data_IF_084529157728
#
_entry.id   IF_084529157728
#
_cell.length_a   1.000
_cell.length_b   1.000
_cell.length_c   1.000
_cell.angle_alpha   90.00
_cell.angle_beta   90.00
_cell.angle_gamma   90.00
#
_symmetry.space_group_name_H-M   'P 1'
#
loop_
_entity.id
_entity.type
_entity.pdbx_description
1 polymer ?
#
# COMPACT_ATOMS: atom_id res chain seq x y z
N UNK A 1 -35.70 25.20 36.85
CA UNK A 1 -37.23 24.71 36.39
C UNK A 1 -37.32 25.08 34.20
N UNK A 2 -37.07 24.02 33.35
CA UNK A 2 -37.33 22.29 34.01
C UNK A 2 -36.23 21.89 32.85
N UNK A 3 -36.27 20.71 32.95
CA UNK A 3 -35.76 19.30 32.21
C UNK A 3 -34.62 19.70 30.84
N UNK A 4 -33.02 19.31 31.01
CA UNK A 4 -32.49 19.00 29.80
C UNK A 4 -32.88 17.23 30.25
N UNK A 5 -32.94 16.72 28.70
CA UNK A 5 -33.55 15.62 28.20
C UNK A 5 -32.00 14.08 28.68
N UNK A 6 -32.49 13.70 29.73
CA UNK A 6 -31.28 12.54 29.62
C UNK A 6 -31.26 11.08 29.07
N UNK A 7 -30.82 11.18 27.79
CA UNK A 7 -30.76 10.49 27.15
C UNK A 7 -29.81 9.78 26.12
N UNK A 8 -28.47 9.83 26.85
CA UNK A 8 -27.19 9.73 25.88
C UNK A 8 -26.17 9.02 26.99
N UNK A 9 -26.24 7.76 27.47
CA UNK A 9 -25.33 7.13 28.06
C UNK A 9 -26.21 5.57 27.99
N UNK A 10 -24.66 4.52 28.03
CA UNK A 10 -24.91 3.53 27.43
C UNK A 10 -24.37 3.32 25.78
N UNK A 11 -23.25 3.80 25.34
CA UNK A 11 -22.50 3.46 24.37
C UNK A 11 -21.38 2.31 24.85
N UNK A 12 -21.98 0.80 24.98
CA UNK A 12 -20.37 0.23 25.36
C UNK A 12 -20.28 -0.32 24.16
N UNK A 13 -18.51 -0.94 23.79
CA UNK A 13 -17.98 -1.63 22.59
C UNK A 13 -18.89 -2.47 22.12
N UNK A 14 -18.84 -2.37 20.31
CA UNK A 14 -19.91 -2.53 19.56
C UNK A 14 -20.21 -4.18 19.74
N UNK A 15 -20.83 -4.65 20.23
CA UNK A 15 -21.38 -6.24 20.05
C UNK A 15 -20.48 -6.84 19.05
N UNK A 16 -19.97 -7.66 19.41
CA UNK A 16 -19.36 -8.54 18.38
C UNK A 16 -20.80 -9.53 17.35
N UNK A 17 -20.50 -8.67 15.83
CA UNK A 17 -21.52 -9.38 14.96
C UNK A 17 -21.38 -10.41 14.91
N UNK A 18 -22.31 -11.80 15.39
CA UNK A 18 -22.48 -12.85 14.98
C UNK A 18 -22.52 -13.08 13.55
N UNK A 19 -21.93 -13.95 12.44
CA UNK A 19 -22.15 -14.08 11.47
C UNK A 19 -23.35 -14.75 10.52
N UNK A 20 -24.25 -13.52 10.16
CA UNK A 20 -25.27 -14.10 9.86
C UNK A 20 -25.27 -15.39 8.65
N UNK A 21 -25.46 -16.57 9.36
CA UNK A 21 -25.44 -17.83 8.34
C UNK A 21 -26.45 -17.34 6.99
N UNK A 22 -25.71 -17.37 6.03
CA UNK A 22 -26.08 -17.42 4.79
C UNK A 22 -25.52 -16.20 3.39
N UNK A 23 -24.57 -15.86 3.68
CA UNK A 23 -24.01 -15.89 2.28
C UNK A 23 -22.87 -17.38 1.70
N UNK A 24 -23.74 -17.33 0.26
CA UNK A 24 -23.03 -17.94 -0.62
C UNK A 24 -21.43 -17.12 -0.57
N UNK A 25 -20.49 -18.40 -1.00
CA UNK A 25 -19.31 -17.60 -1.11
C UNK A 25 -19.33 -16.73 -2.85
N UNK A 26 -19.25 -15.50 -2.44
CA UNK A 26 -19.30 -14.74 -4.04
C UNK A 26 -18.53 -15.16 -5.10
N UNK A 27 -19.43 -15.29 -5.93
CA UNK A 27 -18.07 -16.03 -7.38
C UNK A 27 -17.42 -15.14 -7.81
N UNK A 28 -15.90 -15.77 -8.07
CA UNK A 28 -14.62 -14.64 -8.54
C UNK A 28 -15.48 -13.64 -9.73
N UNK A 29 -16.44 -14.17 -10.47
CA UNK A 29 -17.04 -13.29 -11.43
C UNK A 29 -17.58 -11.89 -10.52
N UNK A 30 -17.79 -12.33 -9.55
CA UNK A 30 -18.32 -11.52 -8.30
C UNK A 30 -17.47 -10.29 -7.89
N UNK A 31 -16.40 -10.87 -7.81
CA UNK A 31 -15.27 -10.28 -7.07
C UNK A 31 -14.16 -9.26 -8.09
N UNK A 32 -14.38 -9.97 -9.11
CA UNK A 32 -13.55 -8.98 -10.17
C UNK A 32 -14.40 -8.12 -10.65
N UNK A 33 -15.99 -8.18 -10.61
CA UNK A 33 -17.00 -6.53 -10.68
C UNK A 33 -16.47 -5.92 -9.54
N UNK A 34 -16.76 -6.73 -8.48
CA UNK A 34 -16.06 -5.56 -7.57
C UNK A 34 -14.93 -4.13 -7.74
N UNK A 35 -13.82 -5.17 -8.00
CA UNK A 35 -12.76 -4.79 -8.15
C UNK A 35 -12.65 -3.30 -9.47
N UNK A 36 -13.75 -4.11 -10.29
CA UNK A 36 -13.91 -3.29 -11.46
C UNK A 36 -14.78 -1.67 -10.93
N UNK A 37 -15.69 -2.07 -10.73
CA UNK A 37 -16.74 -0.77 -9.87
C UNK A 37 -15.38 0.41 -9.29
N UNK A 38 -14.78 -0.58 -8.35
CA UNK A 38 -13.87 0.76 -7.91
C UNK A 38 -13.01 1.16 -8.24
N UNK A 39 -12.32 0.33 -9.55
CA UNK A 39 -11.18 1.11 -10.02
C UNK A 39 -12.26 2.57 -11.24
N UNK A 40 -13.26 1.82 -11.38
CA UNK A 40 -14.15 3.41 -12.47
C UNK A 40 -14.63 4.19 -11.58
N UNK A 41 -14.80 3.70 -10.78
CA UNK A 41 -15.24 5.29 -9.37
C UNK A 41 -13.86 5.84 -8.96
N UNK A 42 -12.81 4.92 -8.86
CA UNK A 42 -11.78 6.27 -8.78
C UNK A 42 -11.13 7.07 -10.00
N UNK A 43 -11.20 6.35 -11.15
CA UNK A 43 -10.57 6.85 -12.19
C UNK A 43 -11.78 8.19 -12.56
N UNK A 44 -12.90 7.92 -12.32
CA UNK A 44 -13.81 8.82 -12.79
C UNK A 44 -13.54 10.44 -11.61
N UNK A 45 -12.46 10.51 -10.77
CA UNK A 45 -11.85 11.31 -9.45
C UNK A 45 -10.67 11.59 -10.65
N UNK A 46 -9.79 11.06 -10.57
CA UNK A 46 -8.35 10.91 -11.02
C UNK A 46 -8.43 10.90 -12.94
N UNK A 47 -7.96 12.21 -13.53
CA UNK A 47 -8.73 11.98 -14.74
C UNK A 47 -6.67 11.73 -15.25
N UNK A 48 -7.21 10.78 -16.24
CA UNK A 48 -6.02 10.43 -17.40
C UNK A 48 -4.38 9.00 -16.86
N UNK A 49 -5.41 8.64 -15.39
CA UNK A 49 -3.66 7.63 -14.94
C UNK A 49 -4.46 6.80 -14.17
N UNK A 50 -4.83 5.86 -14.89
CA UNK A 50 -5.52 4.52 -14.89
C UNK A 50 -4.27 4.05 -14.01
N UNK A 51 -3.14 3.83 -14.58
CA UNK A 51 -2.37 3.06 -13.68
C UNK A 51 -1.66 3.15 -12.95
N UNK A 52 -2.14 4.76 -12.17
CA UNK A 52 -2.15 4.83 -10.70
C UNK A 52 -3.36 4.54 -10.13
N UNK A 53 -4.20 4.39 -10.44
CA UNK A 53 -5.36 3.71 -9.75
C UNK A 53 -5.55 2.31 -9.24
N UNK A 54 -5.06 2.03 -10.47
CA UNK A 54 -4.64 0.03 -10.44
C UNK A 54 -3.50 -0.49 -9.69
N UNK A 55 -2.50 0.83 -9.74
CA UNK A 55 -1.93 0.42 -8.40
C UNK A 55 -1.76 0.61 -7.40
N UNK A 56 -2.82 1.92 -7.01
CA UNK A 56 -3.45 2.06 -5.71
C UNK A 56 -4.39 0.94 -5.05
N UNK A 57 -5.26 0.23 -5.94
CA UNK A 57 -5.79 -0.91 -5.46
C UNK A 57 -4.99 -2.34 -5.28
N UNK A 58 -4.14 -2.69 -6.43
CA UNK A 58 -3.09 -3.50 -5.98
C UNK A 58 -2.30 -3.37 -4.78
N UNK A 59 -1.93 -2.34 -4.50
CA UNK A 59 -1.52 -2.35 -3.38
C UNK A 59 -2.60 -2.35 -2.02
N UNK A 60 -3.92 -1.92 -2.55
CA UNK A 60 -4.81 -2.53 -1.31
C UNK A 60 -4.70 -4.12 -0.77
N UNK A 61 -5.52 -4.27 -1.71
CA UNK A 61 -5.64 -5.47 -1.96
C UNK A 61 -4.29 -6.81 -1.86
N UNK A 62 -3.09 -6.63 -1.76
CA UNK A 62 -1.63 -7.07 -1.45
C UNK A 62 -1.63 -6.63 0.27
N UNK A 63 -2.20 -6.30 0.84
CA UNK A 63 -2.50 -5.13 1.98
C UNK A 63 -0.80 -4.57 2.29
N UNK A 64 -0.39 -4.10 1.06
CA UNK A 64 0.67 -2.88 1.52
C UNK A 64 0.00 -1.60 1.79
N UNK A 65 1.17 -0.64 1.84
CA UNK A 65 1.27 0.90 1.70
C UNK A 65 1.81 1.49 0.56
N UNK A 66 1.87 2.78 0.46
CA UNK A 66 1.54 3.45 -0.68
C UNK A 66 2.42 4.95 -0.07
N UNK A 67 3.69 4.80 -1.05
CA UNK A 67 4.55 6.35 -1.13
C UNK A 67 4.08 6.63 -2.35
N UNK A 68 4.05 8.03 -1.91
CA UNK A 68 3.57 9.08 -3.18
C UNK A 68 4.92 10.00 -2.93
N UNK A 69 5.67 9.97 -4.12
CA UNK A 69 6.97 11.04 -4.35
C UNK A 69 6.36 11.81 -5.32
N UNK A 70 6.03 13.45 -5.15
CA UNK A 70 5.83 14.20 -6.15
C UNK A 70 6.01 16.07 -5.56
N UNK A 71 5.82 16.61 -6.52
CA UNK A 71 5.92 18.30 -5.82
C UNK A 71 4.30 18.35 -5.42
N UNK A 72 3.86 19.65 -4.54
CA UNK A 72 2.26 19.99 -4.60
C UNK A 72 1.55 19.93 -5.16
N UNK A 73 0.26 19.79 -5.33
CA UNK A 73 -0.90 20.47 -6.24
C UNK A 73 -1.40 19.31 -7.16
N UNK A 74 -0.58 17.82 -7.06
CA UNK A 74 -0.82 16.90 -8.39
C UNK A 74 -2.16 15.81 -7.65
N UNK A 75 -3.42 16.12 -7.06
CA UNK A 75 -3.92 15.52 -6.90
C UNK A 75 -3.96 14.21 -6.20
N UNK A 76 -2.92 13.87 -4.88
CA UNK A 76 -2.13 12.73 -4.34
C UNK A 76 -3.56 12.58 -3.36
N UNK A 77 -4.09 13.56 -2.37
CA UNK A 77 -4.80 13.36 -1.80
C UNK A 77 -6.10 12.79 -2.19
N UNK A 78 -6.69 13.66 -3.51
CA UNK A 78 -7.77 12.92 -4.06
C UNK A 78 -7.61 11.72 -4.36
N UNK A 79 -6.50 11.05 -4.62
CA UNK A 79 -6.97 9.81 -4.91
C UNK A 79 -6.84 8.93 -3.72
N UNK A 80 -6.49 9.11 -2.36
CA UNK A 80 -6.41 8.24 -1.16
C UNK A 80 -8.46 8.46 -0.70
N UNK A 81 -8.36 10.13 -1.06
CA UNK A 81 -9.78 10.11 -0.73
C UNK A 81 -11.09 9.42 -1.62
N UNK A 82 -10.52 9.53 -3.19
CA UNK A 82 -10.99 8.97 -3.66
C UNK A 82 -11.40 7.16 -3.92
N UNK A 83 -10.08 6.74 -3.88
CA UNK A 83 -10.23 5.26 -2.73
C UNK A 83 -11.38 5.22 -1.97
N UNK A 84 -10.76 5.83 -0.71
CA UNK A 84 -11.53 5.15 0.31
C UNK A 84 -13.47 5.76 0.44
N UNK A 85 -13.15 6.85 -0.07
CA UNK A 85 -14.92 6.80 -0.69
C UNK A 85 -15.59 5.79 -1.26
N UNK A 86 -14.65 5.33 -2.23
CA UNK A 86 -15.16 3.94 -3.28
C UNK A 86 -15.81 2.94 -2.77
N UNK A 87 -15.08 2.97 -1.03
CA UNK A 87 -14.70 1.61 -0.60
C UNK A 87 -15.75 1.72 0.41
N UNK A 88 -16.22 2.51 1.10
CA UNK A 88 -16.95 3.12 2.35
C UNK A 88 -16.11 2.82 3.58
N UNK A 89 -14.79 3.07 3.17
CA UNK A 89 -13.89 3.00 4.40
C UNK A 89 -13.53 4.34 5.11
N UNK A 90 -13.54 4.31 6.68
CA UNK A 90 -13.32 5.05 7.32
C UNK A 90 -11.82 5.86 6.66
N UNK A 91 -11.73 7.07 6.91
CA UNK A 91 -10.78 7.96 6.60
C UNK A 91 -9.66 8.82 7.65
N UNK A 92 -8.95 9.47 7.86
CA UNK A 92 -7.86 9.91 8.60
C UNK A 92 -7.10 10.53 7.87
N UNK A 93 -6.84 12.31 8.08
CA UNK A 93 -6.01 12.46 7.22
C UNK A 93 -5.00 12.90 8.30
N UNK A 94 -3.19 13.02 7.88
CA UNK A 94 -2.48 13.79 9.18
C UNK A 94 -1.92 14.10 8.70
N UNK A 95 -1.61 15.73 8.85
CA UNK A 95 -0.38 16.38 8.66
C UNK A 95 0.83 15.95 9.08
N UNK A 96 1.60 15.49 8.58
CA UNK A 96 3.05 15.55 9.05
C UNK A 96 3.77 17.24 9.49
N UNK A 97 3.97 17.87 10.76
CA UNK A 97 4.28 18.83 11.01
C UNK A 97 5.63 18.32 11.84
N UNK A 98 6.34 19.65 12.26
CA UNK A 98 7.61 19.16 13.16
C UNK A 98 7.33 19.20 14.81
N UNK A 99 6.14 19.76 15.03
CA UNK A 99 5.79 19.74 16.32
C UNK A 99 4.53 18.18 16.46
N UNK A 100 4.13 17.45 15.07
CA UNK A 100 3.08 16.34 15.89
C UNK A 100 4.57 15.08 16.46
N UNK A 101 3.23 14.77 17.31
CA UNK A 101 3.79 13.79 18.93
C UNK A 101 3.44 12.52 17.86
N UNK A 102 4.66 11.51 18.82
CA UNK A 102 3.91 9.99 18.16
C UNK A 102 2.91 9.84 18.82
N UNK A 103 2.06 10.08 19.64
CA UNK A 103 0.74 10.12 20.04
C UNK A 103 -0.26 10.86 19.52
N UNK A 104 -0.12 11.47 18.69
CA UNK A 104 -1.20 12.08 18.29
C UNK A 104 -1.54 10.58 16.94
N UNK A 105 -0.44 10.04 16.30
CA UNK A 105 -0.82 8.84 15.36
C UNK A 105 -1.04 7.55 16.40
N UNK A 106 -0.72 7.23 17.64
CA UNK A 106 -0.97 6.04 18.57
C UNK A 106 -1.81 6.13 19.21
N UNK A 107 -2.14 7.39 19.67
CA UNK A 107 -3.24 7.24 20.64
C UNK A 107 -2.17 8.33 21.68
N UNK A 108 -3.60 8.17 23.02
CA UNK A 108 -2.96 8.44 24.13
C UNK A 108 -4.03 7.60 25.53
N UNK A 109 -3.43 7.27 26.50
CA UNK A 109 -4.13 7.28 27.70
C UNK A 109 -4.55 8.75 28.76
N UNK A 110 -6.10 8.75 28.94
CA UNK A 110 -6.03 9.75 29.57
C UNK A 110 -6.63 8.84 30.67
N UNK A 111 -6.38 9.51 32.22
CA UNK A 111 -7.46 9.04 33.39
C UNK A 111 -8.51 10.32 33.74
N UNK A 112 -9.28 8.97 33.25
CA UNK A 112 -11.01 9.34 33.66
C UNK A 112 -11.41 9.08 35.06
N UNK A 113 -11.62 10.59 35.69
CA UNK A 113 -11.23 11.10 37.18
C UNK A 113 -12.94 10.39 37.68
N UNK A 114 -13.98 10.46 37.25
CA UNK A 114 -15.09 9.47 37.03
C UNK A 114 -15.37 8.14 37.44
N UNK A 115 -14.60 7.70 36.40
CA UNK A 115 -14.43 5.87 36.44
C UNK A 115 -12.91 5.95 37.10
N UNK A 116 -12.42 6.66 37.90
CA UNK A 116 -11.29 6.20 38.56
C UNK A 116 -10.17 5.24 37.65
N UNK A 117 -10.43 5.13 35.97
CA UNK A 117 -9.69 4.15 35.21
C UNK A 117 -8.84 4.94 33.89
N UNK A 118 -7.99 4.36 33.52
CA UNK A 118 -7.45 4.95 32.14
C UNK A 118 -8.39 5.11 31.24
N UNK A 119 -8.68 5.64 30.29
CA UNK A 119 -9.19 5.50 29.07
C UNK A 119 -8.14 5.79 28.25
N UNK A 120 -8.41 4.86 26.78
CA UNK A 120 -7.43 4.70 25.79
C UNK A 120 -8.59 5.66 24.51
N UNK A 121 -7.71 6.94 24.45
CA UNK A 121 -8.23 7.14 23.24
C UNK A 121 -7.49 7.24 21.87
N UNK A 122 -8.08 6.62 20.89
CA UNK A 122 -7.45 6.33 20.14
C UNK A 122 -6.56 7.62 19.03
N UNK A 123 -5.71 7.37 18.69
CA UNK A 123 -4.67 8.13 17.87
C UNK A 123 -5.46 8.10 16.21
N UNK A 124 -4.60 8.91 15.28
CA UNK A 124 -5.05 9.16 13.88
C UNK A 124 -4.64 7.98 13.16
N UNK A 125 -3.86 7.00 13.79
CA UNK A 125 -3.72 5.60 12.81
C UNK A 125 -5.08 5.08 13.07
N UNK A 126 -5.84 4.32 13.73
CA UNK A 126 -7.36 4.36 13.72
C UNK A 126 -8.01 4.29 12.93
N UNK A 127 -7.95 4.10 12.03
CA UNK A 127 -8.97 4.10 10.58
C UNK A 127 -8.30 3.03 9.33
N UNK A 128 -9.37 2.84 9.00
CA UNK A 128 -8.82 2.16 7.65
C UNK A 128 -7.96 2.26 6.53
N UNK A 129 -8.21 3.74 5.91
CA UNK A 129 -7.31 4.62 4.59
C UNK A 129 -6.80 5.98 6.04
N UNK A 130 -5.52 5.82 6.04
CA UNK A 130 -4.78 7.08 6.56
C UNK A 130 -3.87 7.91 5.13
N UNK A 131 -4.13 8.69 5.20
CA UNK A 131 -3.41 9.33 4.50
C UNK A 131 -2.35 10.76 5.20
N UNK A 132 -1.23 10.53 5.39
CA UNK A 132 -0.20 10.87 5.89
C UNK A 132 0.94 11.80 4.78
N UNK A 133 0.38 13.29 4.79
CA UNK A 133 0.83 14.09 3.99
C UNK A 133 2.11 14.90 4.03
N UNK A 134 3.01 15.06 3.61
CA UNK A 134 4.53 15.57 4.39
C UNK A 134 5.01 14.63 5.15
N UNK A 135 5.12 13.25 4.62
CA UNK A 135 5.92 12.46 5.91
C UNK A 135 7.68 13.22 6.44
N UNK A 136 8.27 13.50 5.68
CA UNK A 136 9.46 14.18 5.78
C UNK A 136 9.87 15.36 6.50
N UNK A 137 8.13 15.63 6.90
CA UNK A 137 8.26 17.45 8.38
C UNK A 137 8.37 16.85 9.33
N UNK A 138 7.92 15.85 9.72
CA UNK A 138 7.74 15.32 11.14
C UNK A 138 8.96 14.31 11.31
N UNK A 139 9.45 14.55 12.92
CA UNK A 139 10.25 14.21 13.58
C UNK A 139 10.87 12.68 13.25
N UNK A 140 11.62 12.26 13.64
CA UNK A 140 12.38 10.37 13.12
C UNK A 140 11.38 9.54 14.17
N UNK A 141 11.27 10.34 15.58
CA UNK A 141 10.51 9.48 16.12
C UNK A 141 8.69 9.38 16.00
N UNK A 142 8.66 10.51 15.41
CA UNK A 142 6.62 10.49 15.20
C UNK A 142 7.38 9.62 13.86
N UNK A 143 7.81 9.83 12.78
CA UNK A 143 8.00 8.91 11.63
C UNK A 143 7.96 7.09 11.98
N UNK A 144 8.36 7.23 13.09
CA UNK A 144 8.83 5.52 13.60
C UNK A 144 7.32 5.29 14.36
N UNK A 145 6.62 5.60 15.38
CA UNK A 145 5.47 5.65 15.26
C UNK A 145 4.22 4.90 14.15
N UNK A 146 3.98 6.12 13.55
CA UNK A 146 3.91 5.78 11.90
C UNK A 146 4.35 4.33 11.52
N UNK A 147 5.31 4.56 11.18
CA UNK A 147 6.10 2.89 10.35
C UNK A 147 6.01 1.58 11.28
N UNK A 148 5.99 2.02 12.78
CA UNK A 148 5.83 0.82 13.41
C UNK A 148 4.59 0.04 13.20
N UNK A 149 3.17 0.73 13.69
CA UNK A 149 1.98 0.75 13.49
C UNK A 149 1.36 -0.09 11.89
N UNK A 150 2.41 0.68 11.06
CA UNK A 150 1.92 0.03 9.42
C UNK A 150 2.68 -1.48 9.56
N UNK A 151 3.84 -1.63 10.03
CA UNK A 151 3.99 -3.32 10.52
C UNK A 151 3.50 -4.22 10.87
N UNK A 152 3.35 -3.66 12.13
CA UNK A 152 2.46 -4.84 13.70
C UNK A 152 1.02 -4.65 13.05
N UNK A 153 0.40 -3.77 12.64
CA UNK A 153 -0.93 -3.28 12.33
C UNK A 153 -1.57 -3.41 13.39
N UNK A 154 -0.81 -3.34 14.84
CA UNK A 154 -1.42 -2.74 16.18
C UNK A 154 -0.72 -1.73 16.89
N UNK A 155 -0.84 -1.24 17.77
CA UNK A 155 -0.42 -0.31 18.56
C UNK A 155 -0.80 -0.49 20.09
N UNK A 156 0.75 -0.72 20.85
CA UNK A 156 0.36 -1.19 22.05
C UNK A 156 0.33 -0.14 23.13
N UNK A 157 0.11 0.23 24.15
CA UNK A 157 -0.23 1.10 25.01
C UNK A 157 -0.68 0.53 26.30
N UNK A 158 0.47 1.36 27.33
CA UNK A 158 0.58 0.78 28.48
C UNK A 158 0.08 -0.56 29.27
N UNK A 159 0.70 -1.33 27.74
CA UNK A 159 0.65 -2.91 28.48
C UNK A 159 -0.65 -3.35 27.51
N UNK A 160 -0.95 -2.42 26.69
CA UNK A 160 -2.45 -3.25 26.14
C UNK A 160 -2.41 -3.00 24.80
N UNK A 161 -2.59 -4.05 23.62
CA UNK A 161 -2.55 -3.48 22.98
C UNK A 161 -4.18 -3.44 22.06
N UNK A 162 -3.99 -2.66 20.83
CA UNK A 162 -5.06 -2.29 20.07
C UNK A 162 -5.02 -2.64 18.69
N UNK A 163 -5.30 -3.58 18.09
CA UNK A 163 -5.64 -3.72 16.72
C UNK A 163 -6.29 -2.53 15.77
N UNK A 164 -5.46 -2.34 14.81
CA UNK A 164 -5.85 -1.72 13.55
C UNK A 164 -6.74 -2.14 13.08
N UNK A 165 -8.22 -1.20 12.36
CA UNK A 165 -9.37 -1.63 11.14
C UNK A 165 -8.98 -2.13 10.22
N UNK A 166 -9.50 -3.03 9.46
CA UNK A 166 -9.12 -4.05 8.12
C UNK A 166 -10.72 -3.43 7.46
N UNK A 167 -9.53 -3.68 6.11
CA UNK A 167 -8.60 -3.41 5.57
C UNK A 167 -7.92 -1.67 5.96
N UNK A 168 -6.17 -2.04 6.33
CA UNK A 168 -5.68 -1.20 6.62
C UNK A 168 -4.73 -0.86 5.43
N UNK A 169 -4.46 0.41 5.06
CA UNK A 169 -3.59 1.07 4.40
C UNK A 169 -3.14 2.85 4.63
N UNK A 170 -1.82 2.81 4.85
CA UNK A 170 -1.62 4.32 4.64
C UNK A 170 -0.94 4.98 3.21
N UNK A 171 -1.47 5.91 2.86
CA UNK A 171 -1.27 6.48 1.79
C UNK A 171 -0.22 7.70 2.17
N UNK A 172 1.44 7.38 2.06
CA UNK A 172 2.04 8.71 2.49
C UNK A 172 2.43 9.35 1.49
N UNK A 173 2.84 11.19 1.87
CA UNK A 173 3.50 11.81 0.38
C UNK A 173 4.79 12.06 1.21
N UNK A 174 5.30 12.27 0.26
CA UNK A 174 6.55 13.07 0.41
C UNK A 174 6.89 14.24 -0.76
N UNK A 175 7.53 15.52 -0.45
CA UNK A 175 7.97 16.54 -0.90
C UNK A 175 9.35 16.08 -1.40
N UNK A 176 10.19 15.89 -2.70
CA UNK A 176 11.75 16.01 -2.87
C UNK A 176 12.60 16.97 -2.63
N UNK A 177 11.60 18.30 -2.84
CA UNK A 177 12.27 19.66 -3.30
C UNK A 177 12.08 20.41 -2.06
N UNK A 178 12.10 19.87 -0.73
CA UNK A 178 11.87 21.11 0.27
C UNK A 178 13.50 21.24 1.11
N UNK A 179 14.31 21.91 1.31
CA UNK A 179 15.35 22.90 1.30
C UNK A 179 15.60 22.45 2.84
N UNK A 180 14.54 22.97 3.77
CA UNK A 180 14.43 23.90 5.41
C UNK A 180 13.80 22.51 6.24
N UNK A 181 14.47 22.28 6.87
CA UNK A 181 13.42 21.49 8.12
C UNK A 181 12.32 20.04 7.50
N UNK A 182 13.71 19.32 7.24
CA UNK A 182 12.89 17.94 6.58
C UNK A 182 13.56 17.20 7.38
N UNK A 183 13.19 15.47 7.46
CA UNK A 183 14.02 14.72 8.25
C UNK A 183 13.72 13.23 6.49
N UNK A 184 14.51 13.24 5.90
CA UNK A 184 14.22 12.11 5.14
C UNK A 184 14.58 11.22 5.37
N UNK A 185 12.91 9.85 4.96
CA UNK A 185 12.90 8.91 5.50
C UNK A 185 14.19 8.31 4.95
N UNK A 186 14.86 7.20 5.75
CA UNK A 186 15.91 6.88 6.01
C UNK A 186 15.91 5.12 5.28
N UNK A 187 16.42 4.18 4.51
CA UNK A 187 16.27 3.46 3.55
C UNK A 187 15.16 2.54 4.11
N UNK A 188 15.61 1.76 5.44
CA UNK A 188 15.13 0.85 6.19
C UNK A 188 13.53 1.19 6.30
N UNK A 189 13.29 2.35 6.78
CA UNK A 189 11.93 3.12 6.70
C UNK A 189 10.94 3.08 5.30
N UNK A 190 11.52 3.57 4.06
CA UNK A 190 11.26 3.70 2.76
C UNK A 190 10.91 1.99 2.62
N UNK A 191 11.65 1.00 2.86
CA UNK A 191 11.57 -0.46 2.73
C UNK A 191 10.35 -0.97 2.98
N UNK A 192 9.34 -0.37 4.55
CA UNK A 192 7.95 -0.81 4.82
C UNK A 192 6.51 -0.28 3.74
N UNK A 193 7.39 0.50 2.57
CA UNK A 193 6.06 1.04 1.96
C UNK A 193 6.38 -0.26 0.86
N UNK A 194 4.82 -0.86 0.38
CA UNK A 194 5.27 -1.82 -0.72
C UNK A 194 5.59 -1.36 -2.41
N UNK A 195 4.47 -0.24 -2.66
CA UNK A 195 5.02 1.07 -3.69
C UNK A 195 5.35 2.00 -3.45
N UNK A 196 6.39 2.75 -4.49
CA UNK A 196 6.11 4.28 -4.82
C UNK A 196 5.98 4.33 -6.34
N UNK A 197 4.78 5.54 -5.90
CA UNK A 197 4.20 6.04 -7.07
C UNK A 197 4.65 7.74 -7.46
N UNK A 198 4.69 8.44 -8.70
CA UNK A 198 4.44 9.57 -8.75
C UNK A 198 3.58 10.03 -9.80
N UNK A 199 2.86 10.79 -9.65
CA UNK A 199 1.74 11.10 -10.23
C UNK A 199 2.05 12.24 -11.26
N UNK A 200 3.13 13.04 -11.20
CA UNK A 200 3.54 13.94 -12.33
C UNK A 200 1.74 15.28 -12.35
N UNK A 201 2.47 16.05 -13.27
CA UNK A 201 1.17 16.90 -13.38
C UNK A 201 0.47 16.13 -14.22
N UNK A 202 -1.06 16.35 -14.29
CA UNK A 202 -2.10 16.64 -15.44
C UNK A 202 -1.40 16.68 -16.92
N UNK A 203 -2.03 15.89 -17.65
CA UNK A 203 -2.10 16.08 -19.24
C UNK A 203 -2.76 17.54 -19.24
N UNK A 204 -2.05 18.51 -20.47
CA UNK A 204 -2.92 19.73 -20.57
C UNK A 204 -4.32 19.41 -21.19
N UNK A 205 -4.34 18.39 -21.29
CA UNK A 205 -6.19 17.72 -21.52
C UNK A 205 -7.04 17.81 -20.58
N UNK A 206 -5.92 16.91 -19.47
CA UNK A 206 -6.63 17.06 -18.18
C UNK A 206 -6.86 18.15 -17.34
N UNK A 207 -5.58 18.99 -17.36
CA UNK A 207 -5.75 20.34 -16.55
C UNK A 207 -6.31 21.39 -17.39
N UNK A 208 -7.09 21.19 -18.48
CA UNK A 208 -8.02 21.94 -19.05
C UNK A 208 -9.08 21.70 -18.94
N UNK A 209 -9.91 20.49 -18.14
CA UNK A 209 -10.91 20.34 -17.86
C UNK A 209 -10.75 20.40 -16.39
N UNK A 210 -9.73 20.66 -15.59
CA UNK A 210 -9.75 20.74 -14.24
C UNK A 210 -10.26 21.91 -14.08
N UNK A 211 -10.18 23.15 -15.13
CA UNK A 211 -10.28 24.53 -15.08
C UNK A 211 -11.91 24.24 -15.45
N UNK A 212 -12.67 23.56 -16.26
CA UNK A 212 -14.19 23.30 -15.97
C UNK A 212 -14.53 23.33 -15.06
N UNK A 213 -13.98 22.15 -14.01
CA UNK A 213 -14.72 21.59 -12.91
C UNK A 213 -14.43 22.60 -11.63
N UNK A 214 -13.20 23.11 -11.86
CA UNK A 214 -12.83 24.64 -10.65
C UNK A 214 -13.89 25.20 -10.44
N UNK A 215 -14.84 25.40 -10.97
CA UNK A 215 -16.18 26.52 -10.79
C UNK A 215 -17.32 25.55 -9.74
N UNK A 216 -17.40 24.19 -10.27
CA UNK A 216 -18.81 23.39 -10.01
C UNK A 216 -18.40 22.49 -8.29
N UNK A 217 -19.41 21.86 -7.92
CA UNK A 217 -19.06 21.03 -7.04
C UNK A 217 -17.58 20.30 -6.98
N UNK A 218 -17.01 19.60 -5.61
CA UNK A 218 -15.71 18.69 -5.44
C UNK A 218 -16.57 17.58 -6.35
N UNK A 219 -15.55 16.65 -7.25
CA UNK A 219 -15.88 15.36 -7.98
C UNK A 219 -15.79 14.35 -6.85
N UNK A 220 -15.33 14.32 -5.75
CA UNK A 220 -15.27 13.69 -4.68
C UNK A 220 -16.80 13.58 -3.68
N UNK A 221 -17.31 14.68 -3.85
CA UNK A 221 -18.50 14.78 -2.91
C UNK A 221 -19.46 14.33 -3.81
N UNK A 222 -19.50 14.08 -4.65
CA UNK A 222 -20.66 13.40 -5.40
C UNK A 222 -20.50 11.84 -5.27
N UNK A 223 -19.13 11.66 -5.14
CA UNK A 223 -18.69 10.11 -5.31
C UNK A 223 -19.48 9.27 -4.17
N UNK A 224 -19.98 8.55 -4.65
CA UNK A 224 -20.99 7.31 -3.67
C UNK A 224 -20.73 6.05 -3.62
N UNK A 225 -20.19 5.39 -2.68
CA UNK A 225 -19.73 3.77 -2.30
C UNK A 225 -20.03 3.30 -3.14
N UNK A 226 -19.21 2.63 -3.97
CA UNK A 226 -19.27 1.50 -4.55
C UNK A 226 -19.04 -0.08 -4.27
N UNK A 227 -18.51 -0.22 -3.29
CA UNK A 227 -18.32 -0.98 -2.53
C UNK A 227 -18.19 -1.15 -1.42
N UNK A 228 -18.16 -2.24 -0.26
CA UNK A 228 -18.04 -1.79 1.47
C UNK A 228 -16.74 -2.42 1.81
N UNK A 229 -16.23 -1.87 2.81
CA UNK A 229 -15.09 -2.89 3.40
C UNK A 229 -14.94 -4.32 3.68
N UNK A 230 -16.09 -4.89 3.71
CA UNK A 230 -16.37 -6.36 4.00
C UNK A 230 -16.39 -6.98 2.86
N UNK A 231 -16.48 -6.38 1.86
CA UNK A 231 -16.31 -6.68 0.39
C UNK A 231 -14.31 -6.53 -0.06
N UNK A 232 -14.23 -5.91 -0.18
CA UNK A 232 -12.35 -5.48 -0.08
C UNK A 232 -11.72 -6.98 1.25
N UNK A 233 -12.21 -6.93 2.25
CA UNK A 233 -11.66 -8.03 3.17
C UNK A 233 -11.63 -9.27 2.12
N UNK A 234 -13.12 -9.96 1.33
CA UNK A 234 -13.15 -10.71 0.10
C UNK A 234 -12.50 -10.97 -0.56
N UNK A 235 -11.92 -9.83 -1.38
CA UNK A 235 -11.12 -9.96 -2.18
C UNK A 235 -9.72 -9.78 -1.92
N UNK A 236 -8.90 -9.99 -0.64
CA UNK A 236 -8.13 -9.28 -0.32
C UNK A 236 -7.75 -11.58 0.19
N UNK A 237 -8.57 -11.82 0.67
CA UNK A 237 -8.71 -13.23 0.86
C UNK A 237 -8.63 -13.82 -0.65
N UNK A 238 -9.16 -13.90 -1.37
CA UNK A 238 -9.51 -14.23 -2.42
C UNK A 238 -8.03 -14.29 -3.26
N UNK A 239 -7.32 -12.81 -3.22
CA UNK A 239 -5.78 -12.55 -3.57
C UNK A 239 -4.91 -13.24 -3.02
N UNK A 240 -5.11 -13.76 -1.52
CA UNK A 240 -4.07 -15.02 -0.96
C UNK A 240 -4.63 -16.48 -1.87
N UNK A 241 -5.13 -16.50 -2.11
CA UNK A 241 -5.93 -17.49 -3.20
C UNK A 241 -4.75 -18.18 -4.50
N UNK A 242 -4.47 -17.17 -4.57
CA UNK A 242 -4.11 -16.83 -6.34
C UNK A 242 -2.89 -17.75 -6.38
N UNK A 243 -2.99 -18.52 -7.12
CA UNK A 243 -1.71 -19.74 -7.51
C UNK A 243 -0.32 -18.87 -7.75
N UNK A 244 0.97 -19.29 -7.30
CA UNK A 244 2.01 -18.99 -8.28
C UNK A 244 2.94 -19.98 -8.37
N UNK A 245 3.33 -20.17 -9.69
CA UNK A 245 3.91 -21.09 -9.56
C UNK A 245 5.45 -21.25 -9.34
N UNK A 246 6.29 -22.44 -9.38
CA UNK A 246 7.67 -22.23 -8.65
C UNK A 246 8.43 -21.75 -9.19
N UNK A 247 8.15 -21.53 -11.05
CA UNK A 247 8.97 -20.85 -11.66
C UNK A 247 8.98 -19.34 -11.49
N UNK A 248 7.42 -18.97 -11.21
CA UNK A 248 7.31 -17.47 -11.00
C UNK A 248 8.53 -17.10 -9.72
N UNK A 249 7.92 -18.09 -8.26
CA UNK A 249 8.39 -17.57 -6.89
C UNK A 249 10.12 -17.75 -7.29
N UNK A 250 10.89 -18.29 -7.84
CA UNK A 250 12.03 -18.27 -8.52
C UNK A 250 12.69 -17.29 -9.10
N UNK A 251 11.65 -16.59 -9.95
CA UNK A 251 11.99 -15.57 -11.20
C UNK A 251 11.91 -14.25 -10.37
N UNK A 252 11.04 -13.95 -9.68
CA UNK A 252 11.25 -12.80 -8.50
C UNK A 252 12.15 -12.68 -7.71
N UNK A 253 12.56 -14.07 -7.09
CA UNK A 253 14.01 -14.24 -6.29
C UNK A 253 15.10 -14.03 -7.14
N UNK A 254 15.51 -14.30 -8.03
CA UNK A 254 16.64 -14.05 -8.78
C UNK A 254 16.46 -12.37 -9.61
N UNK A 255 15.49 -11.53 -10.00
CA UNK A 255 15.16 -10.87 -10.15
C UNK A 255 15.56 -9.68 -8.79
N UNK A 256 15.16 -9.99 -7.50
CA UNK A 256 15.58 -9.49 -6.32
C UNK A 256 17.21 -9.53 -5.81
N UNK A 257 17.75 -10.73 -6.41
CA UNK A 257 19.14 -10.61 -6.28
C UNK A 257 19.62 -10.18 -7.28
N UNK A 258 19.70 -9.93 -8.70
CA UNK A 258 20.34 -9.47 -9.15
C UNK A 258 20.13 -7.85 -8.94
N UNK A 259 19.46 -7.39 -8.25
CA UNK A 259 19.65 -6.02 -7.62
C UNK A 259 20.51 -5.61 -6.50
N UNK A 260 20.94 -6.97 -5.87
CA UNK A 260 22.10 -7.39 -4.99
C UNK A 260 23.43 -7.39 -5.45
N UNK A 261 23.72 -7.80 -6.64
CA UNK A 261 24.98 -7.96 -7.57
C UNK A 261 24.87 -6.95 -8.41
N UNK A 262 23.59 -6.12 -8.99
CA UNK A 262 23.98 -5.05 -10.02
C UNK A 262 25.32 -4.14 -9.42
N UNK A 263 26.07 -3.54 -10.43
CA UNK A 263 27.15 -3.01 -10.12
C UNK A 263 26.77 -1.22 -10.15
N UNK A 264 26.02 -0.86 -10.42
CA UNK A 264 25.61 0.65 -9.90
C UNK A 264 24.99 0.55 -9.04
N UNK A 265 24.63 -0.29 -8.12
CA UNK A 265 23.75 -0.28 -7.00
C UNK A 265 24.69 -0.64 -5.92
N UNK A 266 24.57 0.60 -4.41
CA UNK A 266 25.35 0.62 -3.28
C UNK A 266 24.51 -0.32 -2.10
N UNK A 267 23.14 -0.55 -2.65
CA UNK A 267 22.58 -1.07 -1.80
C UNK A 267 21.39 -1.95 -2.64
N UNK A 268 20.86 -3.14 -2.77
CA UNK A 268 20.05 -3.92 -3.39
C UNK A 268 18.96 -4.04 -2.69
N UNK A 269 17.86 -4.59 -3.25
CA UNK A 269 16.43 -4.79 -2.75
C UNK A 269 16.62 -6.03 -1.67
N UNK A 270 15.82 -5.74 0.09
CA UNK A 270 16.07 -6.66 0.90
C UNK A 270 15.10 -7.93 0.62
N UNK A 271 14.86 -8.88 1.30
CA UNK A 271 14.15 -9.80 1.00
C UNK A 271 12.82 -9.47 1.53
N UNK A 272 12.29 -8.11 2.00
CA UNK A 272 11.01 -7.96 2.43
C UNK A 272 10.21 -7.10 0.91
N UNK A 273 11.39 -6.91 -0.15
CA UNK A 273 11.13 -6.33 -1.19
C UNK A 273 10.35 -7.81 -2.41
N UNK A 274 11.18 -8.75 -2.17
CA UNK A 274 10.58 -10.29 -2.48
C UNK A 274 8.93 -10.54 -2.20
N UNK A 275 8.64 -10.50 -1.21
CA UNK A 275 7.73 -10.72 -0.36
C UNK A 275 6.42 -9.61 -0.97
N UNK A 276 6.73 -8.36 -1.20
CA UNK A 276 5.75 -7.35 -1.42
C UNK A 276 5.54 -7.67 -3.10
N UNK A 277 6.60 -7.95 -3.64
CA UNK A 277 6.57 -8.05 -4.95
C UNK A 277 5.68 -9.16 -5.44
N UNK A 278 6.04 -9.82 -4.88
CA UNK A 278 5.26 -11.94 -5.02
C UNK A 278 3.69 -11.07 -4.41
N UNK A 279 3.48 -10.58 -3.53
CA UNK A 279 2.14 -10.81 -2.95
C UNK A 279 1.04 -9.17 -3.80
N UNK A 280 1.91 -8.16 -4.67
CA UNK A 280 1.62 -7.32 -5.61
C UNK A 280 1.54 -8.28 -6.59
N UNK A 281 1.72 -8.63 -7.12
CA UNK A 281 2.33 -9.74 -8.63
C UNK A 281 0.57 -10.59 -8.56
N UNK A 282 0.14 -11.22 -7.25
CA UNK A 282 -1.04 -11.87 -6.93
C UNK A 282 -1.97 -10.85 -6.74
N UNK A 283 -2.40 -9.69 -6.37
CA UNK A 283 -3.41 -8.90 -6.47
C UNK A 283 -3.31 -8.18 -8.19
N UNK A 284 -2.49 -8.02 -8.87
CA UNK A 284 -2.44 -7.76 -10.28
C UNK A 284 -2.74 -8.97 -10.79
N UNK A 285 -2.70 -9.72 -10.65
CA UNK A 285 -3.41 -11.10 -11.18
C UNK A 285 -4.77 -11.10 -11.05
N UNK A 286 -5.24 -11.38 -10.17
CA UNK A 286 -6.62 -11.07 -9.42
C UNK A 286 -7.01 -10.34 -9.91
N UNK A 287 -7.05 -8.84 -10.36
CA UNK A 287 -7.66 -7.44 -10.38
C UNK A 287 -7.83 -8.10 -12.02
N UNK A 288 -7.05 -8.65 -12.79
CA UNK A 288 -7.03 -9.38 -14.23
C UNK A 288 -8.02 -10.69 -14.18
N UNK A 289 -8.34 -10.90 -13.38
CA UNK A 289 -9.39 -12.13 -13.14
C UNK A 289 -8.77 -13.41 -13.48
N UNK A 290 -7.52 -13.26 -13.06
CA UNK A 290 -6.84 -14.42 -13.19
C UNK A 290 -6.79 -15.04 -11.69
N UNK A 291 -6.48 -16.42 -12.35
CA UNK A 291 -6.67 -17.58 -10.31
C UNK A 291 -5.15 -17.64 -10.60
N UNK A 292 -4.35 -17.14 -11.01
CA UNK A 292 -2.71 -17.48 -11.05
C UNK A 292 -1.75 -16.36 -11.33
N UNK A 293 -0.66 -16.12 -10.79
CA UNK A 293 0.55 -14.93 -11.29
C UNK A 293 1.37 -15.34 -12.51
N UNK A 294 0.89 -14.92 -13.61
CA UNK A 294 2.44 -14.72 -14.87
C UNK A 294 3.75 -14.31 -14.39
N UNK A 295 5.09 -14.33 -14.94
CA UNK A 295 6.12 -13.05 -14.60
C UNK A 295 5.40 -12.23 -15.23
N UNK A 296 5.09 -11.89 -16.09
CA UNK A 296 4.66 -10.44 -16.54
C UNK A 296 4.04 -9.69 -15.76
N UNK A 297 3.31 -10.04 -14.39
CA UNK A 297 2.60 -9.35 -13.00
C UNK A 297 4.29 -8.78 -12.56
N UNK A 298 4.93 -9.67 -12.03
CA UNK A 298 6.55 -9.72 -11.39
C UNK A 298 6.95 -7.87 -12.29
N UNK A 299 7.24 -8.58 -13.17
CA UNK A 299 7.73 -7.36 -14.31
C UNK A 299 7.12 -5.91 -14.48
N UNK A 300 5.69 -5.92 -14.68
CA UNK A 300 4.81 -4.89 -14.23
C UNK A 300 5.20 -3.50 -12.95
N UNK A 301 5.12 -4.82 -12.01
CA UNK A 301 5.33 -4.29 -10.64
C UNK A 301 6.79 -3.74 -10.36
N UNK A 302 7.64 -4.45 -10.76
CA UNK A 302 9.25 -4.37 -10.32
C UNK A 302 9.48 -3.24 -10.36
N UNK A 303 9.72 -1.76 -11.28
CA UNK A 303 9.51 -1.02 -11.03
C UNK A 303 9.13 0.17 -9.58
N UNK A 304 7.77 0.17 -9.76
CA UNK A 304 6.80 0.71 -8.34
C UNK A 304 7.44 -0.16 -7.08
N UNK A 305 7.75 -1.47 -7.30
CA UNK A 305 8.12 -2.14 -5.78
C UNK A 305 9.13 -1.46 -5.48
N UNK A 306 10.74 -2.13 -6.26
CA UNK A 306 11.86 -2.16 -5.65
C UNK A 306 12.58 -0.29 -6.07
N UNK A 307 11.89 0.30 -6.92
CA UNK A 307 13.23 1.11 -7.17
C UNK A 307 13.27 2.20 -5.97
N UNK A 308 12.41 2.32 -5.18
CA UNK A 308 12.93 3.16 -3.81
C UNK A 308 13.10 2.43 -2.85
N UNK A 309 13.66 1.64 -2.76
CA UNK A 309 14.74 0.36 -2.13
C UNK A 309 15.84 0.65 -2.56
N UNK A 310 16.13 0.94 -3.79
CA UNK A 310 17.76 0.54 -4.04
C UNK A 310 18.40 1.91 -3.76
N UNK A 311 20.00 1.82 -3.91
CA UNK A 311 20.70 3.10 -3.70
C UNK A 311 21.64 2.71 -4.64
N UNK A 312 21.67 3.72 -6.03
CA UNK A 312 22.67 3.35 -6.90
C UNK A 312 24.01 4.15 -6.87
N UNK A 313 25.02 3.90 -6.75
CA UNK A 313 26.26 4.23 -6.23
C UNK A 313 26.59 5.70 -7.00
N UNK A 314 27.38 6.53 -6.47
CA UNK A 314 27.54 7.59 -6.97
C UNK A 314 28.04 7.92 -7.86
N UNK A 315 29.20 7.08 -8.91
CA UNK A 315 29.35 6.62 -10.53
C UNK A 315 27.52 7.17 -11.46
N UNK A 316 26.74 6.01 -10.78
CA UNK A 316 25.96 5.73 -11.44
C UNK A 316 24.56 7.01 -11.32
N UNK A 317 24.68 7.55 -10.24
CA UNK A 317 23.93 8.91 -10.53
C UNK A 317 24.61 10.23 -10.40
N UNK A 318 25.99 10.44 -11.24
CA UNK A 318 26.60 11.28 -12.20
C UNK A 318 26.55 10.88 -13.57
N UNK A 319 26.17 9.88 -13.64
CA UNK A 319 25.33 9.17 -14.97
C UNK A 319 24.32 9.60 -15.43
N UNK A 320 23.70 10.37 -14.11
CA UNK A 320 21.62 10.27 -14.22
C UNK A 320 21.14 9.02 -14.65
N UNK A 321 21.88 7.66 -13.65
CA UNK A 321 21.10 6.82 -13.90
C UNK A 321 19.92 6.87 -12.54
N UNK A 322 18.60 6.44 -12.64
CA UNK A 322 17.73 6.29 -12.08
C UNK A 322 17.57 5.07 -11.29
N UNK A 323 17.12 4.81 -10.65
CA UNK A 323 16.99 3.55 -9.84
C UNK A 323 15.90 2.57 -10.43
N UNK A 324 14.55 3.53 -11.10
CA UNK A 324 13.61 2.80 -12.17
C UNK A 324 14.37 2.25 -13.36
N UNK A 325 15.72 3.15 -14.08
CA UNK A 325 16.00 2.61 -15.09
C UNK A 325 16.96 1.28 -14.60
N UNK A 326 17.46 1.45 -13.74
CA UNK A 326 18.13 0.14 -13.30
C UNK A 326 17.52 -1.13 -13.32
N UNK A 327 16.20 -0.80 -12.43
CA UNK A 327 15.33 -1.92 -12.52
C UNK A 327 14.84 -2.35 -13.69
N UNK A 328 14.37 -1.73 -14.73
CA UNK A 328 14.16 -2.00 -16.31
C UNK A 328 14.77 -2.73 -17.27
N UNK A 329 16.34 -2.45 -16.41
CA UNK A 329 17.20 -2.98 -17.28
C UNK A 329 17.45 -4.83 -16.57
N UNK A 330 17.83 -4.36 -15.43
CA UNK A 330 17.56 -5.71 -15.04
C UNK A 330 16.01 -6.65 -14.97
N UNK A 331 15.16 -6.29 -15.22
CA UNK A 331 14.28 -6.86 -15.97
C UNK A 331 14.23 -7.73 -17.02
N UNK A 332 14.89 -6.42 -17.83
CA UNK A 332 15.20 -6.79 -19.18
C UNK A 332 16.32 -7.94 -19.31
N UNK A 333 17.42 -8.24 -18.54
CA UNK A 333 18.04 -9.28 -18.94
C UNK A 333 18.00 -10.78 -18.05
N UNK A 334 17.24 -10.48 -16.46
CA UNK A 334 16.87 -11.60 -16.14
C UNK A 334 15.59 -12.43 -16.71
N UNK A 335 16.40 -13.57 -17.12
CA UNK A 335 15.13 -14.42 -18.10
C UNK A 335 14.04 -14.74 -17.32
N UNK A 336 13.56 -14.55 -18.08
CA UNK A 336 12.21 -15.53 -17.83
C UNK A 336 11.87 -17.11 -17.63
N UNK A 337 11.14 -17.44 -17.07
CA UNK A 337 11.20 -18.98 -17.25
C UNK A 337 10.60 -19.36 -18.04
N UNK A 338 11.19 -20.62 -18.66
CA UNK A 338 10.57 -21.86 -19.62
C UNK A 338 9.62 -22.15 -19.05
N UNK A 339 8.21 -22.68 -19.91
CA UNK A 339 7.47 -23.42 -19.35
C UNK A 339 8.11 -24.66 -19.36
N UNK A 340 8.33 -25.18 -20.12
CA UNK A 340 8.87 -26.36 -20.66
C UNK A 340 10.24 -27.02 -20.37
N UNK A 341 11.29 -25.71 -19.76
CA UNK A 341 12.53 -26.78 -19.15
C UNK A 341 12.49 -27.34 -18.41
N UNK A 342 13.02 -28.44 -17.96
CA UNK A 342 12.92 -29.05 -16.87
C UNK A 342 13.19 -28.74 -15.62
N UNK A 343 12.52 -28.86 -14.49
CA UNK A 343 12.79 -28.86 -12.91
C UNK A 343 14.03 -28.77 -12.73
N UNK A 344 14.47 -27.61 -12.54
CA UNK A 344 15.89 -27.29 -12.55
C UNK A 344 16.48 -28.32 -11.38
N UNK A 345 17.42 -28.71 -11.49
CA UNK A 345 18.36 -29.97 -10.52
C UNK A 345 19.16 -29.00 -9.44
N UNK A 346 19.22 -29.02 -7.67
CA UNK A 346 19.89 -28.14 -6.98
C UNK A 346 21.28 -28.03 -7.42
N UNK A 347 22.19 -27.43 -7.81
CA UNK A 347 23.62 -27.71 -7.36
C UNK A 347 23.90 -28.47 -6.76
N UNK A 348 24.34 -29.52 -6.67
CA UNK A 348 24.37 -30.14 -5.42
C UNK A 348 24.45 -31.72 -5.18
N UNK A 349 23.03 -32.36 -6.13
CA UNK A 349 22.81 -33.30 -6.27
C UNK A 349 22.95 -34.43 -7.05
N UNK A 350 23.99 -34.39 -7.35
CA UNK A 350 24.46 -35.99 -8.06
C UNK A 350 23.53 -37.06 -7.81
N UNK A 351 22.91 -38.01 -9.10
CA UNK A 351 22.15 -38.93 -9.17
C UNK A 351 22.77 -39.71 -7.93
N UNK A 352 21.63 -40.81 -7.94
CA UNK A 352 22.44 -42.58 -7.21
C UNK A 352 22.60 -43.01 -8.44
N UNK A 353 24.19 -43.40 -7.97
CA UNK A 353 24.72 -44.21 -8.98
C UNK A 353 23.72 -45.65 -9.11
N UNK A 354 23.13 -45.69 -10.25
CA UNK A 354 22.49 -47.14 -10.87
C UNK A 354 23.31 -47.67 -10.53
N UNK A 355 23.48 -48.91 -9.80
CA UNK A 355 24.93 -50.31 -9.84
C UNK A 355 23.75 -51.04 -10.24
N UNK A 356 24.16 -51.42 -11.79
CA UNK A 356 23.26 -52.73 -12.23
C UNK A 356 23.66 -54.15 -11.72
N UNK A 357 22.53 -54.29 -12.01
CA UNK A 357 22.44 -55.89 -12.22
C UNK A 357 22.98 -56.64 -13.50
#
# INVERSE_FOLDING_TARGET
MTAYDERASLGGPPARAEPRVGEEPSSRGDLTATAERVHRSVEGVIEGKPEIVRLALTVLLAEGHLLIEDVPGVGKTMLAKALARSIDCSVRRIQFTPDLLPSDITGVSIFDQQQRDFEFKPGAIFSQIVIGDEINRASPKTQSALLESMEERQVTMDGQTYELPSPFMVVATQNPVEMEGTYPLPEAQRDRFMARVSIGYPSPAAELRMLDVHGGASPLDDLQPVAHAHEILKLIEAVRTVHVAETVRRYTVDLVAATRSHPELRLGASPRATLHLLRAAKASAALLGREYALPDDVQSLAAPVLAHRLLPTAQAQLNRRTAEQIVREIVQRVPVPDPSAPAWRMPGQQPPCLRGL
#
